data_IF_202592318455
#
_entry.id   IF_202592318455
#
_cell.length_a   1.000
_cell.length_b   1.000
_cell.length_c   1.000
_cell.angle_alpha   90.00
_cell.angle_beta   90.00
_cell.angle_gamma   90.00
#
_symmetry.space_group_name_H-M   'P 1'
#
loop_
_entity.id
_entity.type
_entity.pdbx_description
1 polymer ?
#
# COMPACT_ATOMS: atom_id res chain seq x y z
N UNK A 1 16.52 -17.56 4.05
CA UNK A 1 14.71 -17.45 3.72
C UNK A 1 14.62 -16.85 2.38
N UNK A 2 13.55 -17.68 1.75
CA UNK A 2 13.15 -17.63 0.35
C UNK A 2 11.92 -16.76 0.10
N UNK A 3 11.44 -15.72 -0.84
CA UNK A 3 9.85 -15.88 -0.60
C UNK A 3 9.71 -16.76 -2.01
N UNK A 4 8.42 -17.82 -1.92
CA UNK A 4 7.81 -18.83 -2.36
C UNK A 4 6.78 -17.84 -3.03
N UNK A 5 5.89 -17.37 -2.61
CA UNK A 5 4.65 -16.41 -3.25
C UNK A 5 4.74 -15.50 -2.74
N UNK A 6 3.36 -14.55 -3.29
CA UNK A 6 3.07 -12.59 -3.12
C UNK A 6 1.12 -13.06 -3.04
N UNK A 7 1.03 -12.89 -2.07
CA UNK A 7 -0.52 -13.11 -1.95
C UNK A 7 -1.61 -11.33 -1.73
N UNK A 8 -1.92 -10.88 -2.56
CA UNK A 8 -2.57 -9.52 -2.30
C UNK A 8 -4.33 -9.84 -1.67
N UNK A 9 -4.64 -9.13 -1.00
CA UNK A 9 -6.06 -8.77 -0.55
C UNK A 9 -6.46 -7.94 -0.25
N UNK A 10 -7.69 -7.06 -0.72
CA UNK A 10 -8.12 -5.77 -0.38
C UNK A 10 -8.33 -5.77 1.08
N UNK A 11 -8.35 -4.35 1.52
CA UNK A 11 -8.83 -4.61 2.55
C UNK A 11 -9.54 -2.77 3.49
N UNK A 12 -9.63 -2.59 4.89
CA UNK A 12 -10.39 -1.52 4.76
C UNK A 12 -9.64 -0.84 5.73
N UNK A 13 -9.17 0.55 5.78
CA UNK A 13 -8.63 1.43 7.02
C UNK A 13 -9.11 1.51 7.98
N UNK A 14 -8.61 1.79 9.02
CA UNK A 14 -9.73 2.96 10.03
C UNK A 14 -10.19 4.21 9.77
N UNK A 15 -9.99 4.60 8.83
CA UNK A 15 -10.91 5.19 8.55
C UNK A 15 -11.59 6.38 6.73
N UNK A 16 -11.19 7.26 6.34
CA UNK A 16 -12.02 6.96 5.36
C UNK A 16 -11.40 7.76 4.51
N UNK A 17 -11.64 8.19 2.80
CA UNK A 17 -10.93 8.60 2.08
C UNK A 17 -12.17 9.79 1.57
N UNK A 18 -11.18 11.03 1.96
CA UNK A 18 -12.45 11.97 1.84
C UNK A 18 -12.20 13.39 0.17
N UNK A 19 -12.55 13.64 -0.18
CA UNK A 19 -12.36 14.40 -1.19
C UNK A 19 -12.15 15.55 -0.42
N UNK A 20 -11.08 16.14 -0.35
CA UNK A 20 -10.73 17.54 0.48
C UNK A 20 -11.00 18.77 -0.93
N UNK A 21 -10.97 18.80 -2.07
CA UNK A 21 -11.40 19.75 -3.14
C UNK A 21 -12.88 19.97 -2.79
N UNK A 22 -13.61 19.17 -2.93
CA UNK A 22 -15.17 19.28 -2.98
C UNK A 22 -15.56 19.32 -1.49
N UNK A 23 -14.63 19.55 -0.30
CA UNK A 23 -15.11 19.67 1.52
C UNK A 23 -14.44 21.39 1.06
N UNK A 24 -13.31 21.77 0.52
CA UNK A 24 -12.82 22.87 0.18
C UNK A 24 -14.03 24.07 -0.62
N UNK A 25 -14.63 23.17 -1.54
CA UNK A 25 -16.12 23.98 -2.04
C UNK A 25 -17.26 24.22 -1.61
N UNK A 26 -17.10 23.75 0.04
CA UNK A 26 -18.64 23.52 0.36
C UNK A 26 -19.43 22.67 0.86
N UNK A 27 -19.18 21.65 -0.15
CA UNK A 27 -19.78 20.21 0.36
C UNK A 27 -20.51 20.58 2.00
N UNK A 28 -21.75 20.15 2.12
CA UNK A 28 -22.55 20.12 3.16
C UNK A 28 -22.98 18.43 4.10
N UNK A 29 -22.50 18.82 5.16
CA UNK A 29 -22.82 17.75 6.05
C UNK A 29 -24.34 17.08 5.83
N UNK A 30 -24.39 15.62 5.81
CA UNK A 30 -25.49 15.46 6.32
C UNK A 30 -25.59 13.58 7.17
N UNK A 31 -25.78 14.03 8.26
CA UNK A 31 -25.16 13.13 9.27
C UNK A 31 -23.61 13.06 9.74
N UNK A 32 -23.19 11.57 9.43
CA UNK A 32 -21.68 11.46 8.95
C UNK A 32 -21.19 11.45 7.33
N UNK A 33 -22.00 11.72 6.78
CA UNK A 33 -22.00 11.60 5.02
C UNK A 33 -21.02 13.31 4.76
N UNK A 34 -21.22 13.48 3.24
CA UNK A 34 -21.07 14.43 2.72
C UNK A 34 -22.19 14.97 1.78
N UNK A 35 -22.82 15.73 1.44
CA UNK A 35 -23.61 15.78 0.45
C UNK A 35 -23.20 16.86 -0.81
N UNK A 36 -23.21 16.42 -1.90
CA UNK A 36 -23.08 16.97 -3.56
C UNK A 36 -21.71 15.94 -4.47
N UNK A 37 -21.58 16.68 -5.39
CA UNK A 37 -20.85 15.69 -6.23
C UNK A 37 -19.00 15.98 -5.81
N UNK A 38 -18.58 14.60 -5.93
CA UNK A 38 -16.81 14.71 -5.62
C UNK A 38 -15.93 15.85 -6.60
N UNK A 39 -14.90 16.28 -6.30
CA UNK A 39 -14.07 17.24 -7.52
C UNK A 39 -12.78 16.64 -7.67
N UNK A 40 -12.44 15.66 -7.03
CA UNK A 40 -11.16 15.04 -7.12
C UNK A 40 -11.02 13.51 -8.19
N UNK A 41 -10.44 13.56 -8.65
CA UNK A 41 -10.38 12.61 -10.02
C UNK A 41 -10.46 10.86 -9.22
N UNK A 42 -11.25 10.00 -9.70
CA UNK A 42 -11.23 8.82 -9.11
C UNK A 42 -12.43 8.34 -7.88
N UNK A 43 -12.92 9.98 -7.16
CA UNK A 43 -13.88 9.81 -6.09
C UNK A 43 -15.47 9.75 -6.64
N UNK A 44 -16.39 9.08 -6.41
CA UNK A 44 -17.56 8.80 -6.49
C UNK A 44 -18.66 9.06 -5.29
N UNK A 45 -18.24 9.42 -4.48
CA UNK A 45 -19.03 10.37 -3.21
C UNK A 45 -17.84 10.94 -2.64
N UNK A 46 -18.12 12.16 -2.08
CA UNK A 46 -17.56 12.91 -1.24
C UNK A 46 -16.56 12.26 0.05
N UNK A 47 -17.03 11.56 0.48
CA UNK A 47 -16.85 10.59 1.54
C UNK A 47 -16.66 8.81 0.84
N UNK A 48 -15.74 8.59 0.71
CA UNK A 48 -15.96 7.16 0.54
C UNK A 48 -15.32 5.97 2.03
N UNK A 49 -15.01 4.82 1.79
CA UNK A 49 -14.61 3.95 2.41
C UNK A 49 -13.06 3.52 2.11
N UNK A 50 -12.12 3.86 3.56
CA UNK A 50 -10.56 3.86 3.06
C UNK A 50 -10.17 2.72 2.98
N UNK A 51 -9.45 1.91 2.28
CA UNK A 51 -8.97 0.97 1.71
C UNK A 51 -7.48 0.49 1.46
N UNK A 52 -7.55 -0.16 1.55
CA UNK A 52 -6.16 -1.03 2.12
C UNK A 52 -5.58 -1.85 1.19
N UNK A 53 -4.41 -2.59 0.64
CA UNK A 53 -4.09 -3.67 0.59
C UNK A 53 -3.27 -4.59 1.03
N UNK A 54 -3.19 -5.92 1.82
CA UNK A 54 -2.76 -6.27 2.22
C UNK A 54 -1.63 -6.86 1.40
N UNK A 55 -0.14 -6.92 1.68
CA UNK A 55 1.03 -8.00 1.07
C UNK A 55 1.32 -8.93 2.01
N UNK A 56 0.99 -9.66 1.53
CA UNK A 56 1.60 -11.39 2.24
C UNK A 56 2.82 -12.10 1.38
N UNK A 57 3.62 -12.45 2.18
CA UNK A 57 5.10 -12.80 1.56
C UNK A 57 5.23 -14.28 2.68
N UNK A 58 4.70 -14.90 1.09
CA UNK A 58 5.18 -16.71 1.37
C UNK A 58 6.71 -17.02 1.99
N UNK A 59 6.95 -17.39 2.67
CA UNK A 59 8.29 -17.58 2.78
C UNK A 59 8.34 -19.39 2.75
N UNK A 60 9.64 -19.96 2.43
CA UNK A 60 10.21 -21.02 1.69
C UNK A 60 9.82 -22.09 3.02
N UNK A 61 9.89 -21.58 4.69
CA UNK A 61 9.64 -22.60 6.13
C UNK A 61 8.87 -22.47 6.20
N UNK A 62 7.48 -21.83 5.17
CA UNK A 62 6.08 -21.78 5.86
C UNK A 62 5.47 -20.34 6.16
N UNK A 63 6.43 -19.48 6.88
CA UNK A 63 5.84 -18.96 7.57
C UNK A 63 5.31 -17.27 6.98
N UNK A 64 4.53 -16.35 7.20
CA UNK A 64 4.08 -15.61 6.08
C UNK A 64 4.65 -14.32 6.41
N UNK A 65 5.06 -13.14 5.82
CA UNK A 65 5.33 -11.81 6.11
C UNK A 65 3.76 -10.88 5.71
N UNK A 66 4.26 -9.69 6.09
CA UNK A 66 2.57 -9.00 6.53
C UNK A 66 3.56 -7.74 6.02
N UNK A 67 2.50 -6.64 5.36
CA UNK A 67 2.49 -5.45 5.44
C UNK A 67 1.30 -5.02 4.65
N UNK A 68 0.97 -3.77 5.15
CA UNK A 68 -0.65 -3.52 4.23
C UNK A 68 -0.15 -1.87 3.88
N UNK A 69 -0.53 -1.67 2.82
CA UNK A 69 -0.56 -0.55 1.70
C UNK A 69 -1.90 0.27 2.18
N UNK A 70 -1.42 1.26 2.61
CA UNK A 70 -2.76 2.55 2.58
C UNK A 70 -1.97 3.86 2.59
N UNK A 71 -3.27 4.79 2.28
CA UNK A 71 -2.96 5.56 1.92
C UNK A 71 -3.81 7.10 2.65
N UNK A 72 -3.46 7.80 3.01
CA UNK A 72 -4.08 9.58 3.77
C UNK A 72 -5.61 9.66 3.82
N UNK A 73 -6.11 9.76 4.26
CA UNK A 73 -7.61 10.56 4.54
C UNK A 73 -7.77 10.99 3.02
N UNK A 74 -7.29 12.25 2.78
CA UNK A 74 -6.99 13.36 1.60
C UNK A 74 -6.12 12.97 0.41
N UNK A 75 -6.45 11.61 0.27
CA UNK A 75 -6.01 10.63 -0.90
C UNK A 75 -5.88 11.68 -2.35
N UNK A 76 -4.93 11.60 -3.34
CA UNK A 76 -5.13 12.83 -4.73
C UNK A 76 -5.39 14.20 -4.74
N UNK A 77 -5.37 14.78 -3.19
CA UNK A 77 -4.81 15.84 -3.17
C UNK A 77 -3.42 16.58 -2.79
N UNK A 78 -3.53 17.97 -3.22
CA UNK A 78 -2.39 18.84 -3.09
C UNK A 78 -1.06 18.40 -3.37
N UNK A 79 -0.83 17.48 -4.57
CA UNK A 79 0.58 17.06 -4.97
C UNK A 79 0.72 15.44 -4.54
N UNK A 80 -0.33 15.03 -3.43
CA UNK A 80 -0.55 13.38 -3.44
C UNK A 80 -0.53 12.59 -4.80
N UNK A 81 0.05 11.25 -4.58
CA UNK A 81 -0.47 10.41 -5.78
C UNK A 81 -2.12 10.24 -5.43
N UNK A 82 -2.40 9.52 -6.77
CA UNK A 82 -4.25 9.42 -7.00
C UNK A 82 -4.83 8.98 -5.71
N UNK A 83 -6.44 8.36 -5.81
CA UNK A 83 -7.22 8.09 -4.68
C UNK A 83 -6.60 6.39 -5.03
N UNK A 84 -6.24 5.47 -3.29
CA UNK A 84 -5.43 4.28 -3.64
C UNK A 84 -7.18 3.50 -3.66
N UNK A 85 -7.28 3.03 -4.88
CA UNK A 85 -8.43 1.90 -4.64
C UNK A 85 -7.75 0.35 -4.67
N UNK A 86 -8.40 -0.41 -4.05
CA UNK A 86 -7.46 -1.81 -3.96
C UNK A 86 -7.33 -2.52 -5.17
N UNK A 87 -8.99 -2.40 -6.04
CA UNK A 87 -9.13 -2.63 -7.31
C UNK A 87 -7.91 -1.98 -8.56
N UNK A 88 -7.71 -1.16 -8.27
CA UNK A 88 -6.68 -0.64 -9.49
C UNK A 88 -5.10 -0.55 -9.15
N UNK A 89 -4.85 -0.98 -8.00
CA UNK A 89 -3.17 -1.29 -7.67
C UNK A 89 -2.95 -2.39 -7.28
N UNK A 90 -3.78 -3.47 -6.92
CA UNK A 90 -3.79 -5.38 -6.58
C UNK A 90 -2.85 -5.85 -8.06
N UNK A 91 -3.44 -4.97 -9.01
CA UNK A 91 -3.01 -5.51 -10.71
C UNK A 91 -1.53 -5.08 -10.85
N UNK A 92 -1.43 -3.89 -10.10
CA UNK A 92 0.35 -3.11 -10.60
C UNK A 92 1.31 -4.00 -9.74
N UNK A 93 0.69 -4.43 -8.10
CA UNK A 93 1.28 -5.17 -7.65
C UNK A 93 1.58 -6.79 -8.20
N UNK A 94 0.37 -7.31 -8.40
CA UNK A 94 0.55 -9.05 -8.75
C UNK A 94 1.29 -8.95 -10.44
N UNK A 95 1.62 -7.86 -11.25
CA UNK A 95 2.22 -7.60 -12.70
C UNK A 95 3.47 -7.68 -12.35
N UNK A 96 3.95 -6.12 -11.55
CA UNK A 96 5.19 -5.64 -11.85
C UNK A 96 6.10 -5.89 -10.57
N UNK A 97 5.49 -6.75 -8.92
CA UNK A 97 6.64 -6.49 -7.74
C UNK A 97 6.35 -7.88 -7.87
N UNK A 98 5.12 -8.66 -7.54
CA UNK A 98 5.43 -9.96 -7.41
C UNK A 98 6.45 -11.08 -8.33
N UNK A 99 6.94 -10.97 -9.21
CA UNK A 99 7.72 -11.11 -10.23
C UNK A 99 9.02 -11.17 -9.78
N UNK A 100 9.14 -10.13 -8.83
CA UNK A 100 10.60 -9.61 -8.18
C UNK A 100 10.92 -9.85 -7.25
N UNK A 101 9.98 -10.38 -6.37
CA UNK A 101 10.03 -11.12 -5.05
C UNK A 101 9.90 -11.79 -5.32
N UNK A 102 9.22 -12.52 -5.75
CA UNK A 102 9.22 -14.32 -5.67
C UNK A 102 10.28 -14.92 -6.13
N UNK A 103 10.92 -15.85 -5.19
CA UNK A 103 12.70 -16.19 -5.58
C UNK A 103 13.51 -15.95 -4.99
N UNK A 104 13.22 -14.21 -4.63
CA UNK A 104 14.33 -13.92 -3.75
C UNK A 104 14.79 -14.27 -2.21
N UNK A 105 15.96 -14.17 -1.93
CA UNK A 105 16.06 -14.71 -0.48
C UNK A 105 16.30 -13.05 0.28
N UNK A 106 15.80 -13.39 1.34
CA UNK A 106 15.80 -12.11 2.09
C UNK A 106 16.88 -12.38 3.37
N UNK A 107 18.15 -11.92 2.67
CA UNK A 107 19.15 -11.30 3.59
C UNK A 107 19.61 -10.00 4.21
N UNK A 108 18.49 -9.56 4.19
CA UNK A 108 18.10 -8.12 5.11
C UNK A 108 17.23 -7.19 4.37
N UNK A 109 16.74 -5.86 5.06
CA UNK A 109 15.92 -4.90 4.90
C UNK A 109 16.32 -3.99 3.92
N UNK A 110 17.49 -3.73 3.92
CA UNK A 110 17.68 -2.22 3.76
C UNK A 110 17.54 -2.39 1.88
N UNK A 111 18.56 -3.64 1.24
CA UNK A 111 18.63 -3.59 -0.38
C UNK A 111 17.56 -3.70 -0.82
N UNK A 112 16.67 -4.40 -0.02
CA UNK A 112 15.59 -4.88 -1.15
C UNK A 112 14.07 -4.07 -0.94
N UNK A 113 14.38 -3.28 -0.08
CA UNK A 113 13.25 -1.81 0.45
C UNK A 113 13.38 -0.92 -0.60
N UNK A 114 15.11 -0.47 -0.77
CA UNK A 114 15.53 0.59 -1.57
C UNK A 114 15.32 -0.02 -2.84
N UNK A 115 15.19 -1.06 -3.23
CA UNK A 115 15.15 -1.17 -5.03
C UNK A 115 13.49 -1.09 -4.85
N UNK A 116 12.64 -1.68 -4.04
CA UNK A 116 11.34 -1.34 -4.20
C UNK A 116 10.47 -0.35 -4.00
N UNK A 117 11.87 0.77 -3.14
CA UNK A 117 11.19 2.32 -3.48
C UNK A 117 11.73 2.63 -4.78
N UNK A 118 12.68 2.89 -5.08
CA UNK A 118 13.28 3.03 -6.27
C UNK A 118 12.66 2.66 -7.19
N UNK A 119 11.73 1.71 -7.56
CA UNK A 119 11.69 0.74 -8.46
C UNK A 119 10.18 2.13 -9.74
N UNK A 120 10.25 1.94 -10.63
CA UNK A 120 9.50 2.75 -11.88
C UNK A 120 9.13 1.78 -12.74
N UNK A 121 7.53 2.08 -12.76
CA UNK A 121 6.90 1.16 -13.90
C UNK A 121 6.21 2.29 -15.20
N UNK A 122 6.56 1.61 -16.21
CA UNK A 122 6.49 2.91 -17.43
C UNK A 122 6.23 4.28 -16.71
N UNK A 123 8.37 4.45 -16.43
CA UNK A 123 8.81 5.32 -16.44
C UNK A 123 8.54 6.31 -14.91
N UNK A 124 7.30 6.12 -14.47
CA UNK A 124 6.77 6.73 -13.27
C UNK A 124 7.18 5.80 -11.85
N UNK A 125 7.40 6.45 -10.81
CA UNK A 125 7.71 5.69 -9.70
C UNK A 125 6.31 4.88 -9.26
N UNK A 126 6.41 3.92 -8.12
CA UNK A 126 5.49 3.26 -7.60
C UNK A 126 4.44 4.63 -6.99
N UNK A 127 3.21 4.28 -6.33
CA UNK A 127 2.51 4.68 -6.01
C UNK A 127 3.25 4.28 -4.33
N UNK A 128 2.98 5.70 -3.79
CA UNK A 128 3.21 6.26 -2.12
C UNK A 128 2.86 4.51 -1.53
N UNK A 129 1.77 4.30 -1.54
CA UNK A 129 0.89 3.56 -0.58
C UNK A 129 1.13 2.57 -0.83
N UNK A 130 1.79 1.57 -2.30
CA UNK A 130 2.47 0.50 -2.17
C UNK A 130 3.98 0.57 -1.87
N UNK A 131 4.76 0.97 -1.84
CA UNK A 131 5.93 1.75 -1.69
C UNK A 131 6.29 1.19 -0.08
N UNK A 132 5.39 1.66 0.78
CA UNK A 132 5.00 1.47 1.77
C UNK A 132 4.43 0.04 2.46
N UNK A 133 3.44 -0.39 1.52
CA UNK A 133 2.69 -1.83 2.37
C UNK A 133 4.19 -2.63 2.14
N UNK A 134 4.75 -2.81 0.54
CA UNK A 134 5.77 -3.66 0.82
C UNK A 134 6.75 -4.11 1.21
N UNK A 135 7.26 -2.59 1.35
CA UNK A 135 8.29 -2.18 2.37
C UNK A 135 8.19 -2.74 3.54
N UNK A 136 6.87 -2.91 3.92
CA UNK A 136 6.41 -3.28 5.34
C UNK A 136 6.66 -4.57 5.77
N UNK A 137 5.72 -5.50 4.48
CA UNK A 137 6.79 -6.97 4.79
C UNK A 137 7.79 -7.81 4.48
N UNK A 138 8.55 -6.42 3.54
CA UNK A 138 9.96 -7.17 3.34
C UNK A 138 10.90 -6.42 4.83
N UNK A 139 10.28 -5.76 4.86
CA UNK A 139 11.12 -5.97 7.19
C UNK A 139 10.55 -7.08 7.46
N UNK A 140 8.99 -7.47 7.47
CA UNK A 140 8.53 -8.15 8.55
C UNK A 140 9.11 -9.71 8.09
N UNK A 141 9.68 -10.13 6.76
CA UNK A 141 10.32 -10.91 5.75
C UNK A 141 11.63 -11.16 6.94
N UNK A 142 12.73 -10.10 6.56
CA UNK A 142 13.93 -10.52 7.00
C UNK A 142 13.72 -10.56 8.57
N UNK A 143 13.20 -9.83 9.93
CA UNK A 143 12.78 -9.99 11.06
C UNK A 143 12.51 -11.50 11.16
N UNK A 144 11.13 -12.30 10.46
CA UNK A 144 10.93 -13.88 10.48
C UNK A 144 12.61 -14.09 10.14
N UNK A 145 13.08 -14.02 9.19
CA UNK A 145 14.53 -14.85 8.48
C UNK A 145 15.52 -14.77 9.64
N UNK A 146 15.46 -13.78 10.19
CA UNK A 146 16.66 -13.55 11.33
C UNK A 146 16.29 -13.99 13.21
N UNK A 147 14.81 -14.35 13.03
CA UNK A 147 13.81 -14.99 14.29
C UNK A 147 14.25 -14.07 15.42
N UNK A 148 14.36 -12.43 14.94
CA UNK A 148 14.13 -11.39 15.62
C UNK A 148 13.33 -10.17 15.73
N UNK A 149 12.88 -9.51 16.04
CA UNK A 149 11.91 -8.09 16.23
C UNK A 149 11.72 -7.32 14.61
N UNK A 150 11.40 -6.40 14.58
CA UNK A 150 11.09 -5.71 13.43
C UNK A 150 12.46 -4.53 13.91
N UNK A 151 12.18 -4.03 15.16
CA UNK A 151 12.67 -2.80 15.85
C UNK A 151 13.67 -3.70 15.68
N UNK A 152 14.74 -4.65 16.02
CA UNK A 152 15.88 -5.08 15.93
C UNK A 152 16.75 -5.11 14.32
N UNK A 153 16.01 -5.46 13.31
CA UNK A 153 16.10 -5.17 12.14
C UNK A 153 16.41 -3.76 11.86
N UNK A 154 16.40 -2.65 12.03
CA UNK A 154 16.35 -1.44 11.64
C UNK A 154 17.18 -0.91 12.41
N UNK A 155 18.00 -1.52 13.78
CA UNK A 155 19.00 -0.70 15.10
C UNK A 155 19.92 -0.29 14.40
#
# INVERSE_FOLDING_TARGET
MKIVDVVCSPGKTGFYFDDQRAIKRGAKHDGFTYVGEPVTDGFKKVRMSGESISVMLVLDDGEVAYGDCAAVQYSGAGGRDPLFLAKDFIPVIEKYIAPKLIGREVTGFRPLAEEIDGMKVNGKRLHTAIRYGVTQAILDAAAKAKKVTMAEVIR
#
